data_IF_080224905634
#
_entry.id   IF_080224905634
#
_cell.length_a   1.000
_cell.length_b   1.000
_cell.length_c   1.000
_cell.angle_alpha   90.00
_cell.angle_beta   90.00
_cell.angle_gamma   90.00
#
_symmetry.space_group_name_H-M   'P 1'
#
loop_
_entity.id
_entity.type
_entity.pdbx_description
1 polymer ?
#
# COMPACT_ATOMS: atom_id res chain seq x y z
N UNK A 1 -17.53 14.32 -29.28
CA UNK A 1 -17.19 16.27 -28.74
C UNK A 1 -16.12 16.23 -28.14
N UNK A 2 -15.63 16.99 -28.62
CA UNK A 2 -13.96 17.57 -28.32
C UNK A 2 -14.13 18.76 -26.59
N UNK A 3 -13.35 17.82 -25.70
CA UNK A 3 -13.03 18.85 -24.41
C UNK A 3 -12.06 18.87 -23.84
N UNK A 4 -11.30 20.30 -23.25
CA UNK A 4 -9.83 20.70 -23.51
C UNK A 4 -9.73 20.03 -22.23
N UNK A 5 -9.79 19.23 -20.91
CA UNK A 5 -9.66 18.89 -20.36
C UNK A 5 -10.28 17.03 -20.14
N UNK A 6 -11.32 16.84 -21.32
CA UNK A 6 -11.53 15.50 -21.27
C UNK A 6 -10.37 14.73 -22.49
N UNK A 7 -9.50 15.67 -23.45
CA UNK A 7 -8.82 15.03 -24.33
C UNK A 7 -7.43 14.49 -23.10
N UNK A 8 -7.11 15.46 -22.61
CA UNK A 8 -5.47 15.13 -21.84
C UNK A 8 -6.03 14.08 -20.60
N UNK A 9 -7.46 13.56 -20.20
CA UNK A 9 -7.63 12.85 -19.25
C UNK A 9 -7.54 11.30 -19.97
N UNK A 10 -8.32 11.58 -21.33
CA UNK A 10 -7.89 10.24 -21.83
C UNK A 10 -6.91 10.06 -22.45
N UNK A 11 -5.69 10.97 -22.95
CA UNK A 11 -4.73 10.70 -23.03
C UNK A 11 -4.00 9.57 -21.78
N UNK A 12 -4.15 9.89 -20.61
CA UNK A 12 -3.07 9.42 -19.73
C UNK A 12 -3.81 7.69 -20.03
N UNK A 13 -5.19 7.69 -19.95
CA UNK A 13 -5.45 5.91 -20.18
C UNK A 13 -4.76 5.62 -21.34
N UNK A 14 -4.74 6.21 -22.19
CA UNK A 14 -4.04 6.05 -23.62
C UNK A 14 -2.38 5.38 -23.73
N UNK A 15 -1.79 6.37 -22.98
CA UNK A 15 -0.44 6.25 -22.97
C UNK A 15 -0.32 5.23 -21.94
N UNK A 16 -0.89 4.82 -21.14
CA UNK A 16 -0.70 3.88 -19.69
C UNK A 16 -0.82 1.83 -20.96
N UNK A 17 -1.99 2.57 -21.97
CA UNK A 17 -2.39 1.41 -22.93
C UNK A 17 -1.40 0.73 -23.57
N UNK A 18 -0.42 2.08 -24.68
CA UNK A 18 0.44 1.82 -25.30
C UNK A 18 1.84 1.32 -24.40
N UNK A 19 1.82 1.96 -23.47
CA UNK A 19 3.30 1.15 -22.50
C UNK A 19 3.39 -0.02 -22.29
N UNK A 20 2.03 -0.87 -22.00
CA UNK A 20 1.67 -1.80 -21.78
C UNK A 20 1.66 -2.68 -23.00
N UNK A 21 1.34 -2.39 -24.08
CA UNK A 21 0.93 -2.79 -25.36
C UNK A 21 2.84 -3.06 -25.75
N UNK A 22 3.58 -2.00 -25.86
CA UNK A 22 4.93 -1.61 -26.26
C UNK A 22 5.95 -2.91 -25.18
N UNK A 23 5.62 -3.31 -24.13
CA UNK A 23 6.28 -3.25 -23.01
C UNK A 23 6.25 -5.45 -23.22
N UNK A 24 8.14 -5.25 -23.67
CA UNK A 24 8.54 -6.68 -23.82
C UNK A 24 9.09 -7.27 -22.36
N UNK A 25 7.87 -8.63 -22.16
CA UNK A 25 8.78 -8.87 -20.75
C UNK A 25 10.22 -9.84 -20.83
N UNK A 26 11.32 -9.43 -20.30
CA UNK A 26 12.41 -10.16 -20.33
C UNK A 26 12.98 -11.19 -19.10
N UNK A 27 13.29 -11.94 -19.78
CA UNK A 27 13.57 -13.29 -18.62
C UNK A 27 14.69 -13.10 -17.59
N UNK A 28 14.52 -12.80 -16.14
CA UNK A 28 15.52 -12.60 -15.69
C UNK A 28 15.48 -13.83 -14.61
N UNK A 29 17.54 -14.18 -14.11
CA UNK A 29 17.14 -15.06 -13.11
C UNK A 29 17.63 -14.85 -11.60
N UNK A 30 17.15 -15.58 -10.40
CA UNK A 30 17.71 -14.96 -9.33
C UNK A 30 18.02 -16.40 -8.23
N UNK A 31 19.12 -16.26 -7.59
CA UNK A 31 19.26 -17.15 -6.50
C UNK A 31 18.88 -17.22 -5.50
N UNK A 32 18.15 -18.04 -4.94
CA UNK A 32 16.95 -18.21 -3.88
C UNK A 32 17.45 -19.02 -2.99
N UNK A 33 17.58 -18.64 -1.53
CA UNK A 33 18.45 -19.56 -0.56
C UNK A 33 17.42 -19.63 0.56
N UNK A 34 16.96 -20.30 1.19
CA UNK A 34 15.82 -20.68 2.24
C UNK A 34 16.91 -21.74 3.37
N UNK A 35 16.25 -21.32 4.54
CA UNK A 35 16.53 -21.43 5.60
C UNK A 35 15.50 -22.33 6.55
N UNK A 36 15.41 -23.01 6.65
CA UNK A 36 14.15 -23.81 8.30
C UNK A 36 14.80 -23.79 9.31
N UNK A 37 13.46 -22.73 9.82
CA UNK A 37 13.06 -22.62 10.99
C UNK A 37 11.89 -23.09 11.96
N UNK A 38 12.28 -23.29 13.44
CA UNK A 38 10.91 -24.57 14.26
C UNK A 38 9.72 -23.46 13.89
N UNK A 39 10.15 -22.32 13.58
CA UNK A 39 8.85 -21.14 13.74
C UNK A 39 8.66 -20.44 12.06
N UNK A 40 9.19 -21.33 11.13
CA UNK A 40 8.71 -21.01 9.77
C UNK A 40 10.51 -20.91 8.88
N UNK A 41 10.27 -20.39 7.61
CA UNK A 41 11.09 -20.73 6.47
C UNK A 41 11.44 -19.30 6.35
N UNK A 42 12.64 -19.20 6.43
CA UNK A 42 13.69 -17.20 6.47
C UNK A 42 13.97 -17.91 4.87
N UNK A 43 13.66 -17.03 4.19
CA UNK A 43 13.83 -16.62 3.31
C UNK A 43 14.76 -15.67 2.76
N UNK A 44 16.10 -15.78 2.48
CA UNK A 44 17.44 -14.90 2.45
C UNK A 44 17.47 -14.02 1.14
N UNK A 45 17.49 -12.50 0.62
CA UNK A 45 17.40 -12.10 -0.63
C UNK A 45 18.70 -11.57 -0.92
N UNK A 46 18.78 -12.28 -2.24
CA UNK A 46 20.46 -12.06 -2.70
C UNK A 46 20.66 -10.52 -2.90
N UNK A 47 22.28 -10.36 -2.85
CA UNK A 47 22.39 -8.89 -2.67
C UNK A 47 22.28 -7.95 -4.08
N UNK A 48 22.75 -8.95 -4.89
CA UNK A 48 22.37 -8.71 -6.37
C UNK A 48 20.88 -8.53 -6.98
N UNK A 49 20.01 -8.69 -6.58
CA UNK A 49 18.80 -8.94 -6.85
C UNK A 49 18.49 -9.97 -7.87
N UNK A 50 18.61 -9.36 -9.35
CA UNK A 50 18.00 -10.63 -10.12
C UNK A 50 19.16 -9.97 -11.48
N UNK A 51 19.44 -11.20 -12.45
CA UNK A 51 20.15 -11.26 -13.47
C UNK A 51 19.58 -11.29 -15.16
N UNK A 52 19.83 -10.36 -15.82
CA UNK A 52 18.93 -11.19 -17.48
C UNK A 52 19.80 -12.00 -17.90
N UNK A 53 21.04 -12.24 -17.61
CA UNK A 53 22.05 -13.34 -18.50
C UNK A 53 22.09 -14.71 -17.62
N UNK A 54 21.39 -15.67 -18.35
CA UNK A 54 21.66 -17.21 -17.83
C UNK A 54 22.40 -17.43 -17.39
N UNK A 55 23.84 -17.53 -18.38
CA UNK A 55 25.07 -18.47 -18.22
C UNK A 55 25.51 -17.36 -16.87
N UNK A 56 25.57 -16.37 -17.01
CA UNK A 56 26.07 -15.07 -15.59
C UNK A 56 25.67 -15.98 -14.18
N UNK A 57 24.30 -15.92 -14.32
CA UNK A 57 23.12 -16.57 -13.00
C UNK A 57 23.77 -18.21 -12.73
N UNK A 58 24.77 -18.94 -13.77
CA UNK A 58 24.42 -20.42 -13.77
C UNK A 58 25.83 -20.37 -13.01
N UNK A 59 26.50 -19.78 -13.44
CA UNK A 59 28.46 -20.00 -12.81
C UNK A 59 28.26 -19.31 -11.55
N UNK A 60 27.21 -18.16 -10.99
CA UNK A 60 27.49 -18.15 -9.85
C UNK A 60 26.39 -19.16 -8.87
N UNK A 61 25.66 -19.66 -9.46
CA UNK A 61 24.67 -21.20 -8.60
C UNK A 61 25.58 -21.66 -8.40
N UNK A 62 26.64 -22.24 -9.24
CA UNK A 62 27.27 -23.46 -9.18
C UNK A 62 28.46 -23.15 -8.21
N UNK A 63 29.25 -22.08 -8.30
CA UNK A 63 29.82 -21.75 -7.08
C UNK A 63 29.16 -21.59 -5.79
N UNK A 64 28.42 -21.27 -5.95
CA UNK A 64 26.92 -21.71 -3.93
C UNK A 64 26.63 -22.59 -4.10
N UNK A 65 26.80 -24.15 -5.10
CA UNK A 65 26.55 -25.35 -4.91
C UNK A 65 27.77 -26.07 -4.31
N UNK A 66 29.15 -25.36 -4.79
CA UNK A 66 30.25 -26.24 -4.57
C UNK A 66 30.63 -26.12 -2.77
N UNK A 67 30.29 -24.45 -2.70
CA UNK A 67 30.69 -24.56 -1.05
C UNK A 67 29.07 -24.28 -0.69
N UNK A 68 28.37 -24.77 -0.13
CA UNK A 68 27.29 -24.83 0.18
C UNK A 68 26.85 -24.24 1.80
N UNK A 69 27.72 -23.72 2.57
CA UNK A 69 28.03 -23.22 4.04
C UNK A 69 27.70 -21.95 4.05
N UNK A 70 26.68 -21.48 4.28
CA UNK A 70 26.48 -20.34 4.69
C UNK A 70 26.50 -19.44 6.11
N UNK A 71 27.80 -18.33 5.93
CA UNK A 71 28.58 -17.70 7.38
C UNK A 71 27.22 -16.36 7.33
N UNK A 72 26.92 -16.27 8.74
CA UNK A 72 26.28 -14.90 9.10
C UNK A 72 27.67 -13.96 8.91
N UNK A 73 27.65 -13.26 8.16
CA UNK A 73 28.62 -11.75 8.25
C UNK A 73 28.04 -10.80 9.04
N UNK A 74 26.87 -10.51 9.01
CA UNK A 74 26.40 -8.90 9.57
C UNK A 74 24.99 -9.32 10.19
N UNK A 75 24.73 -8.75 11.32
CA UNK A 75 23.15 -9.10 11.54
C UNK A 75 23.14 -7.35 11.97
N UNK A 76 22.18 -6.57 12.29
CA UNK A 76 22.01 -5.22 12.16
C UNK A 76 20.66 -5.19 12.28
N UNK A 77 19.94 -4.70 13.42
CA UNK A 77 18.76 -4.02 14.11
C UNK A 77 18.65 -2.89 14.28
N UNK A 78 17.49 -2.09 13.90
CA UNK A 78 17.54 -0.57 13.68
C UNK A 78 15.81 -0.65 14.13
N UNK A 79 15.36 0.29 15.09
CA UNK A 79 13.90 0.61 15.06
C UNK A 79 13.49 0.95 13.33
N UNK A 80 12.52 0.90 13.39
CA UNK A 80 11.83 1.37 12.17
C UNK A 80 10.20 1.31 12.53
N UNK A 81 10.05 3.24 12.45
CA UNK A 81 8.79 3.48 12.96
C UNK A 81 8.02 3.83 11.41
N UNK A 82 6.28 3.64 11.82
CA UNK A 82 5.82 3.82 10.23
C UNK A 82 5.02 5.21 10.63
N UNK A 83 5.51 5.64 9.47
CA UNK A 83 4.69 7.49 9.93
C UNK A 83 3.15 7.52 10.34
N UNK A 84 2.24 8.23 11.06
CA UNK A 84 0.83 8.47 10.97
C UNK A 84 0.42 8.87 9.15
N UNK A 85 -0.81 8.77 9.21
CA UNK A 85 -1.11 9.21 7.96
C UNK A 85 -0.96 10.44 7.71
N UNK A 86 -1.10 11.49 6.72
CA UNK A 86 -1.52 12.68 6.57
C UNK A 86 -3.14 12.82 6.87
N UNK A 87 -3.13 14.18 7.04
CA UNK A 87 -4.31 15.26 7.42
C UNK A 87 -5.05 14.34 5.82
N UNK A 88 -6.03 14.00 5.67
CA UNK A 88 -6.89 13.57 4.54
C UNK A 88 -7.05 14.66 3.27
N UNK A 89 -6.73 14.80 2.61
CA UNK A 89 -7.39 16.13 1.54
C UNK A 89 -8.63 15.57 0.24
N UNK A 90 -9.36 16.08 -0.12
CA UNK A 90 -9.97 15.83 -1.57
C UNK A 90 -9.83 14.53 -1.82
N UNK A 91 -8.51 15.15 -3.23
CA UNK A 91 -7.71 13.88 -3.72
C UNK A 91 -7.47 12.52 -3.10
N UNK A 92 -6.62 12.52 -1.50
CA UNK A 92 -6.02 10.97 -1.33
C UNK A 92 -7.72 10.47 -0.64
N UNK A 93 -9.33 11.37 -0.34
CA UNK A 93 -10.34 10.90 0.02
C UNK A 93 -10.83 9.68 -1.10
N UNK A 94 -11.12 10.82 -2.58
CA UNK A 94 -11.45 9.82 -3.58
C UNK A 94 -10.58 8.53 -4.16
N UNK A 95 -8.96 8.42 -3.58
CA UNK A 95 -8.44 7.67 -4.27
C UNK A 95 -7.97 6.52 -3.33
N UNK A 96 -8.63 7.08 -2.02
CA UNK A 96 -8.63 5.82 -0.81
C UNK A 96 -9.86 5.09 -1.01
N UNK A 97 -11.05 6.23 -1.42
CA UNK A 97 -12.62 5.75 -1.24
C UNK A 97 -12.04 4.46 -2.44
N UNK A 98 -12.02 4.81 -3.89
CA UNK A 98 -11.69 3.90 -4.62
C UNK A 98 -10.69 2.55 -4.37
N UNK A 99 -9.87 3.00 -4.43
CA UNK A 99 -8.96 1.58 -3.48
C UNK A 99 -9.66 0.76 -2.59
N UNK A 100 -9.92 1.58 -1.54
CA UNK A 100 -10.63 0.33 -0.40
C UNK A 100 -11.89 -0.20 -0.07
N UNK A 101 -12.68 1.01 -0.47
CA UNK A 101 -14.17 0.31 -0.90
C UNK A 101 -14.58 0.97 -2.06
N UNK A 102 -13.86 0.45 -3.09
CA UNK A 102 -14.30 0.33 -5.04
C UNK A 102 -15.83 1.43 -4.69
N UNK A 103 -15.83 2.19 -4.04
CA UNK A 103 -16.65 3.34 -4.61
C UNK A 103 -15.85 4.68 -6.01
N UNK A 104 -16.62 4.98 -6.87
CA UNK A 104 -16.24 5.97 -7.49
C UNK A 104 -16.14 7.27 -7.00
N UNK A 105 -15.49 8.06 -7.55
CA UNK A 105 -14.78 9.73 -7.09
C UNK A 105 -16.40 10.37 -6.65
N UNK A 106 -16.82 10.10 -8.29
CA UNK A 106 -18.38 10.91 -8.03
C UNK A 106 -18.89 10.64 -6.82
N UNK A 107 -19.53 9.50 -6.85
CA UNK A 107 -20.53 8.81 -5.54
C UNK A 107 -19.61 9.08 -4.52
N UNK A 108 -18.49 9.45 -4.32
CA UNK A 108 -17.50 9.55 -3.32
C UNK A 108 -17.74 10.75 -2.59
N UNK A 109 -17.96 11.90 -3.78
CA UNK A 109 -18.03 13.01 -3.18
C UNK A 109 -19.54 13.46 -3.24
N UNK A 110 -20.36 13.18 -3.72
CA UNK A 110 -21.98 12.88 -3.77
C UNK A 110 -22.20 12.73 -2.30
N UNK A 111 -21.59 11.83 -1.86
CA UNK A 111 -22.12 10.85 -0.07
C UNK A 111 -21.16 12.17 0.51
N UNK A 112 -20.14 12.59 0.55
CA UNK A 112 -19.32 13.55 1.29
C UNK A 112 -20.21 14.76 1.54
N UNK A 113 -20.46 15.10 0.24
CA UNK A 113 -21.10 16.53 0.80
C UNK A 113 -22.78 15.95 1.03
N UNK A 114 -23.12 14.64 0.80
CA UNK A 114 -24.48 14.55 1.71
C UNK A 114 -24.35 14.50 3.24
N UNK A 115 -23.32 13.99 3.30
CA UNK A 115 -22.71 14.11 4.95
C UNK A 115 -22.56 15.40 5.98
N UNK A 116 -21.80 16.09 5.04
CA UNK A 116 -21.74 17.03 5.22
C UNK A 116 -22.61 18.36 5.67
N UNK A 117 -23.66 17.98 4.80
CA UNK A 117 -24.82 18.89 5.08
C UNK A 117 -26.01 18.04 5.90
N UNK A 118 -25.50 17.10 6.66
CA UNK A 118 -25.87 16.23 7.68
C UNK A 118 -25.19 16.75 9.01
N UNK A 119 -24.06 17.31 8.87
CA UNK A 119 -23.36 17.69 10.30
C UNK A 119 -23.00 16.40 10.91
N UNK A 120 -22.63 15.89 10.25
CA UNK A 120 -21.57 14.62 10.52
C UNK A 120 -20.14 14.63 9.97
N UNK A 121 -20.11 15.52 9.33
CA UNK A 121 -18.83 15.94 8.47
C UNK A 121 -18.52 17.59 8.87
N UNK A 122 -17.57 17.76 9.14
CA UNK A 122 -16.71 19.20 9.38
C UNK A 122 -16.15 19.37 7.74
N UNK A 123 -15.71 20.84 7.57
CA UNK A 123 -15.19 21.39 6.31
C UNK A 123 -13.50 20.58 6.65
N UNK A 124 -12.96 20.09 7.71
CA UNK A 124 -11.85 19.91 7.66
C UNK A 124 -11.77 18.00 8.22
N UNK A 125 -11.04 17.73 7.22
CA UNK A 125 -11.68 16.15 6.47
C UNK A 125 -10.73 15.34 7.25
N UNK A 126 -10.89 15.98 8.44
CA UNK A 126 -9.97 14.77 9.70
C UNK A 126 -11.25 13.52 10.01
N UNK A 127 -12.59 13.49 10.18
CA UNK A 127 -13.23 12.65 10.12
C UNK A 127 -13.11 11.12 9.23
N UNK A 128 -12.78 11.59 8.44
CA UNK A 128 -12.87 9.94 7.05
C UNK A 128 -12.13 8.93 6.85
N UNK A 129 -10.77 9.34 7.49
CA UNK A 129 -10.00 8.15 7.73
C UNK A 129 -10.31 7.09 8.59
N UNK A 130 -10.49 7.87 9.87
CA UNK A 130 -10.83 7.32 10.95
C UNK A 130 -12.70 6.36 10.73
N UNK A 131 -13.49 7.20 9.98
CA UNK A 131 -14.95 6.80 9.18
C UNK A 131 -14.70 5.47 8.53
N UNK A 132 -13.86 5.36 7.59
CA UNK A 132 -13.70 4.45 6.51
C UNK A 132 -12.79 3.28 7.23
N UNK A 133 -11.71 3.44 8.47
CA UNK A 133 -11.78 2.33 9.66
C UNK A 133 -12.93 1.82 10.60
N UNK A 134 -13.59 2.70 10.37
CA UNK A 134 -15.01 2.01 11.00
C UNK A 134 -15.79 1.17 10.75
N UNK A 135 -15.90 1.46 8.89
CA UNK A 135 -17.02 0.93 8.08
C UNK A 135 -16.54 -0.16 7.56
N UNK A 136 -15.05 -0.45 7.37
CA UNK A 136 -13.64 -1.59 7.47
C UNK A 136 -14.06 -2.47 8.72
N UNK A 137 -14.58 -2.18 9.81
CA UNK A 137 -13.70 -3.15 10.64
C UNK A 137 -15.48 -4.21 11.15
N UNK A 138 -15.06 -5.33 11.80
CA UNK A 138 -15.76 -6.13 12.00
C UNK A 138 -17.25 -5.61 12.49
N UNK A 139 -17.99 -6.28 12.08
CA UNK A 139 -19.39 -6.16 12.17
C UNK A 139 -20.00 -5.89 13.98
N UNK A 140 -19.10 -6.85 15.07
CA UNK A 140 -18.86 -6.68 16.28
C UNK A 140 -18.05 -5.20 16.94
N UNK A 141 -18.08 -3.79 16.15
CA UNK A 141 -17.80 -2.79 16.88
C UNK A 141 -18.53 -1.87 16.24
N UNK A 142 -19.80 -2.34 15.56
CA UNK A 142 -20.83 -1.09 15.40
C UNK A 142 -21.85 -0.32 16.22
N UNK A 143 -21.84 -1.28 17.40
CA UNK A 143 -23.00 -1.11 18.45
C UNK A 143 -22.59 0.17 19.20
N UNK A 144 -21.89 1.47 19.32
CA UNK A 144 -21.77 2.42 19.38
C UNK A 144 -21.84 4.16 18.44
N UNK A 145 -22.88 4.58 18.50
CA UNK A 145 -22.68 5.88 17.81
C UNK A 145 -21.33 6.67 18.48
N UNK A 146 -20.72 7.08 18.05
CA UNK A 146 -18.99 7.78 17.99
C UNK A 146 -20.36 8.85 18.93
N UNK A 147 -20.49 9.87 19.85
CA UNK A 147 -20.32 11.08 20.01
C UNK A 147 -19.17 12.32 19.69
N UNK A 148 -19.34 12.53 18.75
CA UNK A 148 -18.69 13.83 18.07
C UNK A 148 -18.46 14.82 18.25
N UNK A 149 -18.08 14.83 19.75
CA UNK A 149 -17.89 16.34 19.98
C UNK A 149 -17.17 16.54 20.90
N UNK A 150 -15.70 17.05 19.94
CA UNK A 150 -14.46 17.27 20.66
C UNK A 150 -13.43 16.88 21.53
N UNK A 151 -13.23 15.63 20.66
CA UNK A 151 -12.22 15.04 21.52
C UNK A 151 -10.70 16.24 20.47
N UNK A 152 -10.25 16.83 21.51
CA UNK A 152 -8.95 17.32 20.59
C UNK A 152 -7.83 16.14 20.76
N UNK A 153 -6.92 16.18 19.99
CA UNK A 153 -5.78 15.00 19.26
C UNK A 153 -5.24 14.37 20.59
N UNK A 154 -5.23 14.62 21.70
CA UNK A 154 -4.74 14.08 23.01
C UNK A 154 -4.23 12.72 23.39
N UNK A 155 -5.38 11.68 23.49
CA UNK A 155 -5.77 10.48 23.64
C UNK A 155 -6.19 9.94 23.69
N UNK A 156 -5.41 9.29 21.74
CA UNK A 156 -5.76 8.38 21.37
C UNK A 156 -5.39 7.45 21.76
N UNK A 157 -4.62 6.78 22.76
CA UNK A 157 -3.97 5.78 22.74
C UNK A 157 -4.63 4.29 22.00
N UNK A 158 -3.71 4.29 20.82
CA UNK A 158 -3.57 2.77 20.36
C UNK A 158 -2.81 1.72 21.22
N UNK A 159 -3.27 0.21 21.86
CA UNK A 159 -2.81 -0.17 22.38
C UNK A 159 -1.45 -0.79 21.58
N UNK A 160 0.04 -0.73 21.83
CA UNK A 160 0.98 -1.46 21.38
C UNK A 160 0.57 -2.57 21.42
N UNK A 161 0.70 -3.49 20.83
CA UNK A 161 0.53 -5.04 20.83
C UNK A 161 2.22 -5.20 21.44
N UNK A 162 1.98 -5.84 22.80
CA UNK A 162 3.55 -6.71 23.23
C UNK A 162 3.63 -7.97 23.12
#
# INVERSE_FOLDING_TARGET
SYGSCQFPTLGFVVERFKAIQAFVPEIFHRIKVTHNHKDGIVEFNWKRHRLFNHTACLVLYQLCMEDPMATVVEVRSKPKSKWRPQALDTVELEKLASRKLRINAKETMRIAEKLYTQGEMNSDCTSLLFAISWLVAPRMLRGRRPQWRSTSLRNALWPTAS
#
